data_IF_459638617337
#
_entry.id   IF_459638617337
#
_cell.length_a   1.000
_cell.length_b   1.000
_cell.length_c   1.000
_cell.angle_alpha   90.00
_cell.angle_beta   90.00
_cell.angle_gamma   90.00
#
_symmetry.space_group_name_H-M   'P 1'
#
loop_
_entity.id
_entity.type
_entity.pdbx_description
1 polymer ?
#
# COMPACT_ATOMS: atom_id res chain seq x y z
N UNK A 1 8.03 -16.21 30.36
CA UNK A 1 7.54 -15.52 30.90
C UNK A 1 7.49 -14.32 31.19
N UNK A 2 6.43 -12.97 31.07
CA UNK A 2 6.57 -11.78 30.70
C UNK A 2 7.34 -11.24 32.04
N UNK A 3 8.19 -9.95 31.61
CA UNK A 3 9.05 -9.48 32.97
C UNK A 3 7.88 -8.32 33.73
N UNK A 4 8.34 -7.97 34.65
CA UNK A 4 7.62 -7.30 35.59
C UNK A 4 7.88 -6.26 34.76
N UNK A 5 8.27 -5.57 33.85
CA UNK A 5 8.40 -4.07 33.44
C UNK A 5 7.23 -4.62 32.07
N UNK A 6 7.26 -5.50 31.11
CA UNK A 6 5.96 -6.24 30.31
C UNK A 6 4.72 -6.33 31.46
N UNK A 7 4.38 -6.20 32.71
CA UNK A 7 3.43 -6.32 33.44
C UNK A 7 3.03 -4.68 33.59
N UNK A 8 3.69 -4.13 34.07
CA UNK A 8 3.72 -2.54 34.29
C UNK A 8 3.32 -2.15 33.31
N UNK A 9 3.81 -2.13 31.84
CA UNK A 9 3.32 -1.91 30.77
C UNK A 9 1.53 -2.10 30.12
N UNK A 10 1.59 -3.24 30.40
CA UNK A 10 0.46 -4.01 29.76
C UNK A 10 -0.60 -3.28 30.69
N UNK A 11 -0.51 -2.51 32.38
CA UNK A 11 -1.16 -2.17 33.27
C UNK A 11 -1.08 -0.42 32.44
N UNK A 12 -0.41 0.53 32.44
CA UNK A 12 -0.55 1.57 31.69
C UNK A 12 -1.08 1.16 30.48
N UNK A 13 -1.09 0.89 29.47
CA UNK A 13 -1.49 0.82 28.65
C UNK A 13 -3.15 0.58 28.87
N UNK A 14 -3.32 -0.79 29.62
CA UNK A 14 -4.74 -0.33 29.86
C UNK A 14 -5.86 0.39 30.77
N UNK A 15 -4.88 1.80 31.15
CA UNK A 15 -5.52 2.57 31.56
C UNK A 15 -5.63 3.69 30.60
N UNK A 16 -5.42 3.71 29.30
CA UNK A 16 -5.21 4.58 27.82
C UNK A 16 -6.83 4.11 27.60
N UNK A 17 -7.17 5.34 26.57
CA UNK A 17 -8.12 5.41 25.68
C UNK A 17 -7.73 4.41 24.62
N UNK A 18 -9.05 3.02 24.48
CA UNK A 18 -8.71 2.18 23.24
C UNK A 18 -8.04 2.76 21.61
N UNK A 19 -6.62 2.75 21.90
CA UNK A 19 -6.56 3.76 20.29
C UNK A 19 -6.59 3.34 18.90
N UNK A 20 -7.03 3.80 18.10
CA UNK A 20 -7.24 3.13 17.29
C UNK A 20 -6.78 1.60 16.29
N UNK A 21 -4.83 1.76 17.31
CA UNK A 21 -4.28 0.88 16.85
C UNK A 21 -5.01 -0.58 17.71
N UNK A 22 -5.85 -0.88 18.42
CA UNK A 22 -5.71 -1.63 19.63
C UNK A 22 -6.67 -2.10 18.71
N UNK A 23 -7.61 -1.61 17.94
CA UNK A 23 -9.14 -1.98 17.67
C UNK A 23 -8.69 -2.35 16.12
N UNK A 24 -7.67 -2.06 14.99
CA UNK A 24 -7.12 -2.64 14.01
C UNK A 24 -6.81 -4.22 14.25
N UNK A 25 -5.89 -4.39 15.32
CA UNK A 25 -5.13 -5.81 15.51
C UNK A 25 -6.23 -6.76 15.17
N UNK A 26 -7.74 -6.88 15.83
CA UNK A 26 -8.66 -7.83 15.56
C UNK A 26 -9.67 -7.87 14.50
N UNK A 27 -9.06 -7.03 13.59
CA UNK A 27 -9.91 -6.76 12.29
C UNK A 27 -9.50 -8.48 11.01
N UNK A 28 -8.27 -8.74 11.53
CA UNK A 28 -8.01 -9.88 10.37
C UNK A 28 -7.52 -10.84 11.20
N UNK A 29 -7.15 -12.20 10.56
CA UNK A 29 -6.71 -13.38 10.81
C UNK A 29 -5.28 -13.19 10.93
N UNK A 30 -4.30 -13.19 11.61
CA UNK A 30 -2.71 -12.97 11.59
C UNK A 30 -1.84 -14.53 11.45
N UNK A 31 -2.39 -15.46 11.84
CA UNK A 31 -2.63 -16.49 11.57
C UNK A 31 -1.99 -17.45 10.14
N UNK A 32 -2.76 -16.76 8.69
CA UNK A 32 -2.37 -17.42 7.68
C UNK A 32 -1.04 -16.56 6.92
N UNK A 33 -1.06 -15.07 7.26
CA UNK A 33 -0.15 -13.86 6.72
C UNK A 33 1.36 -14.51 7.67
N UNK A 34 1.18 -15.63 9.09
CA UNK A 34 2.51 -15.97 9.40
C UNK A 34 3.19 -16.91 8.74
N UNK A 35 2.28 -17.76 8.14
CA UNK A 35 2.92 -19.28 7.75
C UNK A 35 3.46 -18.66 6.34
N UNK A 36 3.05 -17.65 5.31
CA UNK A 36 3.32 -16.89 4.24
C UNK A 36 4.39 -15.83 4.43
N UNK A 37 4.60 -15.57 5.44
CA UNK A 37 5.70 -14.68 5.80
C UNK A 37 6.90 -15.80 6.75
N UNK A 38 6.78 -16.60 7.18
CA UNK A 38 7.88 -17.88 7.60
C UNK A 38 8.50 -18.26 6.43
N UNK A 39 7.73 -18.54 5.47
CA UNK A 39 8.25 -19.37 3.99
C UNK A 39 9.29 -18.33 3.57
N UNK A 40 9.37 -17.02 3.54
CA UNK A 40 10.62 -16.29 3.08
C UNK A 40 12.05 -16.59 3.49
N UNK A 41 12.26 -17.93 4.29
CA UNK A 41 13.43 -18.05 5.60
C UNK A 41 13.60 -18.85 5.11
N UNK A 42 14.85 -19.15 4.28
CA UNK A 42 15.72 -20.56 4.16
C UNK A 42 16.25 -21.25 5.18
N UNK A 43 16.36 -20.25 6.66
CA UNK A 43 17.47 -20.84 7.36
C UNK A 43 17.04 -22.25 8.18
N UNK A 44 16.00 -22.85 7.84
CA UNK A 44 15.32 -24.19 8.60
C UNK A 44 16.23 -25.10 8.37
N UNK A 45 17.46 -25.07 8.41
CA UNK A 45 18.09 -26.18 7.80
C UNK A 45 19.01 -26.87 9.47
N UNK A 46 19.55 -28.23 9.43
CA UNK A 46 20.01 -28.64 10.64
C UNK A 46 21.20 -28.05 11.49
N UNK A 47 21.96 -27.04 10.98
CA UNK A 47 23.13 -26.68 11.57
C UNK A 47 22.40 -25.29 12.44
N UNK A 48 21.06 -24.46 11.95
CA UNK A 48 20.46 -23.56 12.65
C UNK A 48 21.15 -22.19 12.62
N UNK A 49 20.21 -21.47 12.13
CA UNK A 49 20.57 -19.66 11.98
C UNK A 49 20.12 -19.36 13.67
N UNK A 50 20.21 -18.01 14.02
CA UNK A 50 20.41 -17.18 15.01
C UNK A 50 18.41 -17.10 14.75
N UNK A 51 17.93 -17.10 15.31
CA UNK A 51 16.42 -17.46 15.43
C UNK A 51 15.83 -15.95 14.66
N UNK A 52 15.14 -15.99 13.86
CA UNK A 52 14.37 -14.77 13.23
C UNK A 52 13.69 -14.19 14.18
N UNK A 53 13.64 -12.43 14.05
CA UNK A 53 12.75 -11.80 14.83
C UNK A 53 11.41 -12.28 14.51
N UNK A 54 10.42 -12.12 14.93
CA UNK A 54 8.88 -12.80 14.97
C UNK A 54 8.47 -11.99 13.68
N UNK A 55 7.77 -12.88 12.68
CA UNK A 55 7.60 -12.34 11.32
C UNK A 55 6.27 -11.20 11.23
N UNK A 56 5.26 -11.48 12.08
CA UNK A 56 3.71 -10.87 12.45
C UNK A 56 4.58 -9.30 13.10
N UNK A 57 5.35 -9.57 14.26
CA UNK A 57 6.06 -8.74 14.54
C UNK A 57 6.43 -7.42 13.69
N UNK A 58 7.43 -7.86 12.96
CA UNK A 58 7.88 -7.01 11.83
C UNK A 58 7.21 -6.94 10.63
N UNK A 59 6.11 -7.37 10.29
CA UNK A 59 5.11 -7.03 9.28
C UNK A 59 4.07 -6.20 10.28
N UNK A 60 4.15 -5.83 10.96
CA UNK A 60 3.32 -4.91 12.10
C UNK A 60 3.84 -3.86 12.06
N UNK A 61 5.21 -3.65 12.30
CA UNK A 61 6.13 -2.55 12.04
C UNK A 61 6.00 -1.81 11.02
N UNK A 62 5.93 -2.70 9.97
CA UNK A 62 5.79 -1.81 8.93
C UNK A 62 4.66 -1.18 8.18
N UNK A 63 3.73 -1.66 9.19
CA UNK A 63 2.45 -1.42 8.72
C UNK A 63 2.30 0.10 9.73
N UNK A 64 2.60 0.18 10.65
CA UNK A 64 3.00 1.80 11.66
C UNK A 64 3.98 2.58 11.19
N UNK A 65 4.76 1.77 10.62
CA UNK A 65 5.25 3.08 9.23
C UNK A 65 4.78 3.62 8.28
N UNK A 66 3.67 2.99 7.50
CA UNK A 66 2.94 3.64 6.74
C UNK A 66 1.82 4.68 7.75
N UNK A 67 1.25 3.95 8.80
CA UNK A 67 0.05 4.70 9.23
C UNK A 67 0.72 6.01 10.04
N UNK A 68 2.47 6.27 10.43
CA UNK A 68 2.83 7.29 10.71
C UNK A 68 3.81 8.19 10.11
N UNK A 69 4.10 7.62 8.36
CA UNK A 69 5.15 7.99 8.25
C UNK A 69 6.66 7.96 8.66
N UNK A 70 6.53 7.10 8.93
CA UNK A 70 8.18 6.73 9.94
C UNK A 70 9.21 6.26 8.54
N UNK A 71 10.55 6.83 9.06
CA UNK A 71 11.69 5.56 8.54
C UNK A 71 12.19 4.43 9.37
N UNK A 72 12.78 3.84 9.02
CA UNK A 72 13.63 2.59 9.85
C UNK A 72 14.16 3.42 11.77
N UNK A 73 14.50 4.17 11.21
CA UNK A 73 15.36 4.94 11.96
C UNK A 73 14.47 5.21 13.34
N UNK A 74 13.51 5.89 12.67
CA UNK A 74 12.51 6.83 13.44
C UNK A 74 11.50 5.48 14.45
N UNK A 75 11.02 4.49 13.44
CA UNK A 75 10.28 3.66 14.37
C UNK A 75 11.06 2.96 15.33
N UNK A 76 12.26 2.34 14.78
CA UNK A 76 13.11 1.73 15.83
C UNK A 76 12.83 2.65 17.24
N UNK A 77 13.07 3.90 17.25
CA UNK A 77 12.94 4.73 18.53
C UNK A 77 11.50 5.01 19.12
N UNK A 78 10.87 5.09 18.37
CA UNK A 78 9.37 5.43 18.46
C UNK A 78 9.02 4.00 19.20
N UNK A 79 8.97 2.86 18.39
CA UNK A 79 8.67 1.64 19.31
C UNK A 79 9.33 1.39 20.68
N UNK A 80 10.46 2.05 20.91
CA UNK A 80 11.14 1.77 22.25
C UNK A 80 10.73 2.70 23.31
N UNK A 81 9.88 3.90 22.78
CA UNK A 81 9.20 4.91 23.29
C UNK A 81 7.94 5.22 23.52
N UNK A 82 7.14 4.27 22.76
CA UNK A 82 5.51 4.51 22.95
C UNK A 82 4.73 3.49 23.49
N UNK A 83 3.99 3.65 24.09
CA UNK A 83 3.42 2.51 25.11
C UNK A 83 2.31 1.85 24.06
N UNK A 84 1.48 3.06 22.76
CA UNK A 84 1.04 2.29 22.39
C UNK A 84 1.26 1.87 20.87
N UNK A 85 2.48 1.91 20.80
CA UNK A 85 3.20 1.52 19.83
C UNK A 85 3.97 -0.28 20.34
N UNK A 86 4.31 -0.10 21.51
CA UNK A 86 4.61 -1.66 22.05
C UNK A 86 3.00 -2.18 22.14
N UNK A 87 2.27 -1.98 22.76
CA UNK A 87 0.81 -2.45 22.66
C UNK A 87 0.47 -3.26 21.38
N UNK A 88 0.46 -2.27 20.11
CA UNK A 88 0.08 -3.06 18.65
C UNK A 88 1.29 -4.32 18.36
N UNK A 89 2.68 -3.96 19.03
CA UNK A 89 3.44 -4.95 18.75
C UNK A 89 3.39 -5.78 19.50
N UNK A 90 2.50 -6.10 20.60
CA UNK A 90 2.51 -6.98 21.28
C UNK A 90 3.78 -6.91 22.97
N UNK A 91 4.07 -5.88 22.80
CA UNK A 91 5.68 -5.65 24.26
C UNK A 91 6.93 -6.67 23.75
N UNK A 92 7.72 -6.42 22.49
CA UNK A 92 8.63 -7.24 21.86
C UNK A 92 9.96 -6.59 23.00
N UNK A 93 10.24 -7.53 23.36
CA UNK A 93 12.11 -7.62 23.58
C UNK A 93 13.19 -8.90 23.68
N UNK A 94 13.85 -8.36 22.56
CA UNK A 94 14.02 -6.93 22.44
C UNK A 94 13.96 -6.58 21.26
N UNK A 95 13.67 -5.17 21.05
CA UNK A 95 13.02 -4.72 19.49
C UNK A 95 14.15 -4.75 18.54
N UNK A 96 13.46 -4.73 16.89
CA UNK A 96 14.32 -5.47 16.50
C UNK A 96 15.07 -3.64 15.88
N UNK A 97 16.29 -3.79 15.07
CA UNK A 97 16.73 -2.86 14.92
C UNK A 97 16.33 -2.54 13.33
N UNK A 98 16.47 -0.97 13.09
CA UNK A 98 16.39 -0.22 11.80
C UNK A 98 16.81 -1.19 10.46
N UNK A 99 18.27 -1.91 10.49
CA UNK A 99 18.60 -2.87 9.57
C UNK A 99 17.81 -4.28 10.11
N UNK A 100 17.42 -4.43 10.36
CA UNK A 100 16.52 -5.60 10.38
C UNK A 100 15.01 -5.50 10.02
N UNK A 101 14.81 -4.59 9.91
CA UNK A 101 13.64 -4.10 9.64
C UNK A 101 13.68 -4.14 8.17
N UNK A 102 14.88 -3.22 7.53
CA UNK A 102 15.23 -2.98 5.97
C UNK A 102 15.43 -4.69 5.73
N UNK A 103 15.95 -5.41 6.46
CA UNK A 103 16.13 -6.63 5.14
C UNK A 103 15.24 -7.50 5.30
N UNK A 104 14.25 -6.71 6.45
CA UNK A 104 13.21 -8.00 6.18
C UNK A 104 12.35 -7.49 4.82
N UNK A 105 12.13 -5.92 4.80
CA UNK A 105 11.22 -5.52 3.21
C UNK A 105 12.25 -6.19 2.26
N UNK A 106 13.11 -6.19 2.17
CA UNK A 106 14.41 -6.62 1.08
C UNK A 106 13.73 -8.25 0.98
N UNK A 107 13.60 -9.12 1.88
CA UNK A 107 13.64 -10.11 1.97
C UNK A 107 12.29 -10.61 1.08
N UNK A 108 10.96 -9.75 1.18
CA UNK A 108 9.46 -9.48 0.76
C UNK A 108 10.02 -9.16 -0.49
N UNK A 109 10.80 -8.17 -0.85
CA UNK A 109 10.96 -8.12 -2.75
C UNK A 109 11.62 -8.88 -3.36
N UNK A 110 12.39 -9.61 -2.98
CA UNK A 110 12.96 -10.81 -3.38
C UNK A 110 12.45 -12.11 -3.85
N UNK A 111 11.28 -12.15 -2.68
CA UNK A 111 10.68 -13.72 -2.81
C UNK A 111 9.09 -13.73 -3.37
N UNK A 112 8.43 -12.15 -3.74
CA UNK A 112 7.62 -11.65 -4.12
C UNK A 112 6.21 -11.94 -3.03
N UNK A 113 6.76 -12.33 -1.80
CA UNK A 113 5.88 -12.69 -0.42
C UNK A 113 4.86 -11.66 -0.21
N UNK A 114 5.18 -10.22 -0.83
CA UNK A 114 4.31 -9.36 -0.82
C UNK A 114 2.89 -9.48 -1.25
N UNK A 115 3.29 -10.07 -2.48
CA UNK A 115 2.07 -10.24 -3.48
C UNK A 115 0.85 -11.35 -2.82
N UNK A 116 1.90 -12.15 -2.36
CA UNK A 116 0.80 -13.72 -1.19
C UNK A 116 0.48 -13.13 0.06
N UNK A 117 1.00 -11.87 0.50
CA UNK A 117 0.27 -10.81 1.44
C UNK A 117 -0.85 -10.90 1.28
N UNK A 118 -0.84 -9.88 0.12
CA UNK A 118 -2.25 -9.13 -0.61
C UNK A 118 -3.18 -10.11 -1.24
N UNK A 119 -2.75 -11.40 -1.75
CA UNK A 119 -3.84 -11.98 -2.01
C UNK A 119 -4.12 -12.75 -0.76
N UNK A 120 -3.77 -13.23 0.14
CA UNK A 120 -4.56 -13.27 1.63
C UNK A 120 -5.33 -12.54 2.22
N UNK A 121 -4.82 -11.04 2.17
CA UNK A 121 -5.78 -10.01 2.19
C UNK A 121 -7.55 -9.71 2.21
N UNK A 122 -7.19 -9.86 0.30
CA UNK A 122 -7.93 -10.24 -0.65
C UNK A 122 -9.08 -11.20 0.13
N UNK A 123 -8.89 -12.33 0.20
CA UNK A 123 -9.04 -13.35 0.64
C UNK A 123 -9.92 -13.41 1.78
N UNK A 124 -9.51 -12.84 3.03
CA UNK A 124 -9.79 -12.30 4.01
C UNK A 124 -11.40 -11.35 4.02
N UNK A 125 -11.05 -10.10 3.17
CA UNK A 125 -12.15 -8.96 2.93
C UNK A 125 -13.32 -9.93 2.45
N UNK A 126 -13.17 -10.67 1.23
CA UNK A 126 -14.77 -11.64 0.81
C UNK A 126 -14.66 -12.52 1.45
N UNK A 127 -14.63 -13.14 2.38
CA UNK A 127 -14.65 -13.97 3.37
C UNK A 127 -16.03 -13.12 4.48
N UNK A 128 -15.55 -12.19 4.76
CA UNK A 128 -15.74 -10.83 5.62
C UNK A 128 -17.43 -10.62 4.88
N UNK A 129 -17.56 -10.87 3.64
CA UNK A 129 -19.10 -10.37 3.31
C UNK A 129 -18.29 -9.37 2.18
N UNK A 130 -17.28 -8.89 2.35
CA UNK A 130 -16.62 -7.31 2.03
C UNK A 130 -16.51 -7.72 0.46
N UNK A 131 -16.90 -8.06 -0.36
CA UNK A 131 -17.09 -8.29 -1.96
C UNK A 131 -17.42 -7.37 -2.84
N UNK A 132 -16.76 -7.10 -4.17
CA UNK A 132 -17.21 -5.93 -5.45
C UNK A 132 -18.32 -6.43 -5.20
N UNK A 133 -19.47 -5.74 -5.61
CA UNK A 133 -20.50 -6.26 -6.09
C UNK A 133 -20.44 -4.97 -7.33
N UNK A 134 -21.08 -3.61 -6.68
CA UNK A 134 -21.44 -2.78 -8.04
C UNK A 134 -20.30 -2.39 -9.19
N UNK A 135 -19.09 -2.72 -8.77
CA UNK A 135 -18.27 -2.13 -9.84
C UNK A 135 -16.43 -1.62 -8.85
N UNK A 136 -15.78 -1.32 -9.47
CA UNK A 136 -14.18 -1.13 -9.22
C UNK A 136 -13.94 0.37 -10.08
N UNK A 137 -13.71 1.17 -9.15
CA UNK A 137 -12.61 2.47 -9.66
C UNK A 137 -11.42 2.04 -10.01
N UNK A 138 -10.81 2.29 -11.38
CA UNK A 138 -9.78 2.62 -11.42
C UNK A 138 -9.08 3.27 -12.01
N UNK A 139 -7.90 4.06 -10.98
CA UNK A 139 -6.95 5.34 -10.87
C UNK A 139 -5.92 5.35 -10.91
N UNK A 140 -4.74 5.99 -11.56
CA UNK A 140 -3.44 5.95 -10.81
C UNK A 140 -2.69 7.30 -10.34
N UNK A 141 -1.84 7.28 -9.15
CA UNK A 141 -1.32 8.39 -8.44
C UNK A 141 -0.04 8.04 -8.31
N UNK A 142 0.65 9.31 -9.39
CA UNK A 142 1.96 9.78 -8.93
C UNK A 142 2.61 9.29 -7.19
N UNK A 143 4.27 8.52 -7.16
CA UNK A 143 4.56 8.62 -6.33
C UNK A 143 6.01 8.89 -6.48
N UNK A 144 6.54 10.54 -6.05
CA UNK A 144 7.45 11.01 -6.26
C UNK A 144 8.79 10.40 -5.51
N UNK A 145 9.87 10.72 -6.21
CA UNK A 145 11.23 10.32 -5.82
C UNK A 145 11.83 11.09 -5.89
N UNK A 146 13.43 10.92 -5.32
CA UNK A 146 14.16 11.88 -5.41
C UNK A 146 15.01 11.69 -7.02
N UNK A 147 15.71 12.76 -7.99
CA UNK A 147 15.98 12.21 -9.50
C UNK A 147 16.92 13.20 -9.41
N UNK A 148 17.74 13.44 -8.17
CA UNK A 148 18.83 13.87 -7.72
C UNK A 148 19.47 15.41 -8.53
N UNK A 149 21.01 15.40 -8.65
CA UNK A 149 21.11 17.10 -9.55
C UNK A 149 20.89 17.05 -10.38
N UNK A 150 20.06 17.95 -11.34
CA UNK A 150 20.12 18.06 -12.68
C UNK A 150 21.03 17.78 -13.50
N UNK A 151 22.76 18.11 -13.09
CA UNK A 151 23.81 17.64 -13.61
C UNK A 151 24.44 15.94 -14.04
N UNK A 152 23.39 15.66 -12.94
CA UNK A 152 23.46 13.98 -13.23
C UNK A 152 22.96 13.25 -14.10
N UNK A 153 22.73 13.70 -15.56
CA UNK A 153 21.96 13.40 -16.85
C UNK A 153 22.06 11.56 -17.30
N UNK A 154 23.87 11.06 -16.29
CA UNK A 154 23.91 10.02 -16.07
C UNK A 154 22.92 8.93 -15.74
N UNK A 155 22.28 7.89 -15.72
CA UNK A 155 21.85 6.68 -14.96
C UNK A 155 22.37 6.22 -14.02
N UNK A 156 22.27 6.58 -12.75
CA UNK A 156 23.10 5.79 -11.56
C UNK A 156 23.96 4.43 -11.70
N UNK A 157 24.52 4.10 -11.71
CA UNK A 157 25.70 2.70 -11.40
C UNK A 157 24.95 2.15 -10.50
N UNK A 158 25.06 0.83 -10.45
CA UNK A 158 24.51 -0.64 -9.95
C UNK A 158 24.90 -0.24 -8.41
N UNK A 159 26.40 0.23 -8.01
CA UNK A 159 26.86 0.07 -6.67
C UNK A 159 26.63 2.00 -5.74
N UNK A 160 26.34 2.76 -6.39
CA UNK A 160 26.48 4.18 -6.29
C UNK A 160 25.83 4.04 -4.27
N UNK A 161 26.22 4.54 -3.65
CA UNK A 161 25.77 4.83 -2.14
C UNK A 161 24.80 6.17 -2.43
N UNK A 162 23.55 6.44 -3.03
CA UNK A 162 23.09 7.38 -2.68
C UNK A 162 21.33 7.15 -2.79
N UNK A 163 20.41 8.25 -2.01
CA UNK A 163 19.29 8.25 -2.41
C UNK A 163 18.20 8.80 -3.41
N UNK A 164 18.82 9.03 -4.42
CA UNK A 164 18.92 9.06 -5.77
C UNK A 164 17.65 7.71 -6.31
N UNK A 165 16.94 7.85 -6.85
CA UNK A 165 16.31 6.74 -7.97
C UNK A 165 17.23 5.94 -8.98
N UNK A 166 16.80 5.03 -8.67
CA UNK A 166 18.01 4.18 -9.55
C UNK A 166 16.93 3.64 -11.07
N UNK A 167 15.93 3.30 -10.82
CA UNK A 167 15.00 3.31 -12.15
C UNK A 167 13.75 3.96 -12.00
N UNK A 168 13.22 4.94 -11.36
CA UNK A 168 12.42 6.19 -11.28
C UNK A 168 12.70 6.74 -12.52
N UNK A 169 11.37 7.81 -13.55
CA UNK A 169 11.55 8.15 -15.01
C UNK A 169 10.84 9.24 -14.57
N UNK A 170 10.66 10.37 -15.30
CA UNK A 170 9.89 11.60 -15.74
C UNK A 170 8.52 10.85 -16.31
N UNK A 171 7.72 11.56 -15.55
CA UNK A 171 5.99 11.65 -16.00
C UNK A 171 5.45 12.97 -16.43
N UNK A 172 4.57 13.42 -16.90
CA UNK A 172 4.15 14.34 -17.23
C UNK A 172 2.21 14.37 -16.79
N UNK A 173 1.27 15.30 -15.70
CA UNK A 173 0.39 15.52 -15.14
C UNK A 173 -0.04 17.30 -16.13
N UNK A 174 -1.07 17.14 -16.78
CA UNK A 174 -1.48 18.58 -17.08
C UNK A 174 0.17 19.24 -17.50
N UNK A 175 0.15 20.38 -16.80
CA UNK A 175 1.83 21.18 -16.83
C UNK A 175 2.41 20.51 -15.49
N UNK A 176 2.12 19.84 -14.83
CA UNK A 176 3.55 19.45 -14.09
C UNK A 176 4.09 18.12 -14.65
N UNK A 177 5.32 18.23 -14.12
CA UNK A 177 6.28 17.14 -14.12
C UNK A 177 6.61 16.60 -12.87
N UNK A 178 6.34 14.95 -12.88
CA UNK A 178 6.62 14.41 -11.76
C UNK A 178 7.86 13.28 -12.28
N UNK A 179 8.26 13.28 -10.97
CA UNK A 179 9.81 12.14 -10.97
C UNK A 179 9.71 10.80 -10.22
N UNK A 180 9.74 9.60 -10.52
CA UNK A 180 9.39 8.46 -9.84
C UNK A 180 8.65 7.59 -9.99
N UNK A 181 7.66 7.69 -9.61
CA UNK A 181 6.43 5.89 -9.86
C UNK A 181 5.13 6.29 -9.94
N UNK A 182 4.33 4.91 -10.13
CA UNK A 182 2.74 5.49 -9.96
C UNK A 182 2.06 4.15 -9.18
N UNK A 183 1.47 4.42 -8.80
CA UNK A 183 0.84 3.26 -8.16
C UNK A 183 -0.86 3.16 -9.02
N UNK A 184 -0.79 2.35 -9.20
CA UNK A 184 -1.95 1.92 -10.05
C UNK A 184 -2.83 1.27 -9.00
N UNK A 185 -4.21 1.85 -9.09
CA UNK A 185 -5.21 0.74 -7.62
C UNK A 185 -6.39 0.59 -8.44
N UNK A 186 -7.15 -0.28 -8.03
CA UNK A 186 -8.70 -0.39 -8.25
C UNK A 186 -9.80 -0.42 -6.87
N UNK A 187 -10.26 0.44 -6.57
CA UNK A 187 -11.38 0.42 -5.32
C UNK A 187 -12.58 0.35 -5.66
N UNK A 188 -13.02 -0.53 -5.26
CA UNK A 188 -14.33 -1.00 -4.70
C UNK A 188 -15.08 -0.07 -4.40
N UNK A 189 -16.14 0.22 -5.27
CA UNK A 189 -17.31 1.37 -5.02
C UNK A 189 -18.46 1.30 -3.85
N UNK A 190 -18.39 0.27 -3.33
CA UNK A 190 -19.43 -0.10 -2.09
C UNK A 190 -18.56 0.03 -0.74
N UNK A 191 -17.54 -0.25 -0.83
CA UNK A 191 -16.68 -0.19 0.97
C UNK A 191 -15.35 0.55 0.89
N UNK A 192 -15.02 1.23 -0.34
CA UNK A 192 -13.73 2.44 -0.55
C UNK A 192 -12.74 1.43 -0.03
N UNK A 193 -12.56 -0.19 -0.30
CA UNK A 193 -11.52 -0.91 -0.06
C UNK A 193 -10.66 -0.88 -1.31
N UNK A 194 -9.18 -1.26 -1.58
CA UNK A 194 -8.49 -1.68 -2.34
C UNK A 194 -8.33 -2.99 -2.98
N UNK A 195 -8.59 -3.19 -3.91
CA UNK A 195 -8.95 -3.87 -4.50
C UNK A 195 -7.47 -4.96 -5.20
N UNK A 196 -6.84 -4.45 -5.73
CA UNK A 196 -5.99 -4.52 -6.57
C UNK A 196 -4.67 -3.62 -6.66
N UNK A 197 -3.64 -3.39 -7.02
CA UNK A 197 -2.51 -2.42 -6.76
C UNK A 197 -1.37 -3.23 -8.15
N UNK A 198 -0.67 -2.21 -8.72
CA UNK A 198 0.66 -2.00 -9.69
C UNK A 198 1.67 -1.18 -9.66
N UNK A 199 2.20 -1.06 -9.30
CA UNK A 199 3.50 -0.15 -9.21
C UNK A 199 4.55 -0.46 -10.54
N UNK A 200 4.53 1.20 -11.52
CA UNK A 200 5.17 1.02 -12.35
C UNK A 200 6.06 2.25 -12.34
N UNK A 201 6.94 2.14 -13.32
CA UNK A 201 7.73 3.72 -13.41
C UNK A 201 6.99 4.80 -13.93
N UNK A 202 6.87 6.32 -13.52
CA UNK A 202 6.32 7.23 -13.55
C UNK A 202 5.87 7.76 -15.60
N UNK A 203 6.87 7.34 -16.08
CA UNK A 203 6.78 7.44 -17.61
C UNK A 203 5.40 6.09 -18.12
N UNK A 204 5.46 5.32 -17.82
CA UNK A 204 4.59 4.37 -17.90
C UNK A 204 3.22 5.12 -17.95
N UNK A 205 2.31 5.05 -19.22
CA UNK A 205 1.21 5.20 -19.47
C UNK A 205 0.03 4.57 -18.72
N UNK A 206 -0.83 5.38 -18.10
CA UNK A 206 -1.80 4.21 -17.24
C UNK A 206 -2.89 3.47 -17.96
N UNK A 207 -2.97 3.80 -19.21
CA UNK A 207 -3.68 2.52 -19.75
C UNK A 207 -2.93 1.23 -20.33
N UNK A 208 -1.57 1.18 -20.13
CA UNK A 208 -1.02 0.51 -20.07
C UNK A 208 -1.27 -1.11 -19.18
N UNK A 209 -2.02 -0.48 -17.89
CA UNK A 209 -2.01 -1.27 -16.59
C UNK A 209 -3.42 -1.37 -16.25
N UNK A 210 -3.74 -2.74 -16.65
CA UNK A 210 -5.15 -3.53 -16.79
C UNK A 210 -5.48 -4.45 -15.22
N UNK A 211 -5.92 -3.55 -13.97
CA UNK A 211 -6.71 -4.33 -12.87
C UNK A 211 -7.66 -4.73 -12.82
N UNK A 212 -8.70 -4.76 -13.74
CA UNK A 212 -10.12 -4.90 -13.80
C UNK A 212 -10.24 -6.17 -13.64
N UNK A 213 -11.51 -6.59 -13.05
CA UNK A 213 -11.93 -7.76 -13.21
C UNK A 213 -12.75 -8.20 -14.09
N UNK A 214 -12.68 -10.15 -14.71
CA UNK A 214 -13.93 -9.95 -16.02
C UNK A 214 -15.18 -10.14 -15.04
N UNK A 215 -16.05 -9.76 -15.87
CA UNK A 215 -17.24 -9.97 -15.54
C UNK A 215 -17.99 -8.49 -14.83
N UNK A 216 -17.02 -7.72 -13.91
CA UNK A 216 -17.41 -6.83 -13.23
C UNK A 216 -17.04 -5.28 -13.92
N UNK A 217 -17.96 -4.49 -13.53
CA UNK A 217 -18.23 -2.50 -14.07
C UNK A 217 -16.48 -1.58 -13.46
N UNK A 218 -15.97 -2.02 -14.68
CA UNK A 218 -14.86 -0.95 -14.47
C UNK A 218 -14.78 0.50 -14.55
N UNK A 219 -15.03 1.41 -13.65
CA UNK A 219 -15.24 2.79 -14.07
C UNK A 219 -13.81 3.49 -14.18
N UNK A 220 -13.43 4.29 -15.20
CA UNK A 220 -11.86 4.58 -15.78
C UNK A 220 -11.85 5.97 -16.36
N UNK A 221 -10.82 6.99 -16.05
CA UNK A 221 -11.01 8.01 -16.76
C UNK A 221 -10.81 8.22 -17.83
N UNK A 222 -10.49 9.23 -18.39
CA UNK A 222 -10.41 9.80 -20.30
C UNK A 222 -8.76 9.58 -20.39
N UNK A 223 -7.70 9.04 -19.55
CA UNK A 223 -6.80 8.52 -19.85
C UNK A 223 -6.36 7.01 -20.34
N UNK A 224 -7.38 6.50 -19.73
CA UNK A 224 -8.12 4.78 -20.44
C UNK A 224 -8.76 4.53 -21.65
N UNK A 225 -8.77 5.48 -22.16
CA UNK A 225 -9.46 6.39 -23.34
C UNK A 225 -9.39 5.26 -24.34
N UNK A 226 -9.72 4.56 -25.48
CA UNK A 226 -9.46 3.55 -26.25
C UNK A 226 -8.76 2.32 -26.50
N UNK A 227 -8.61 1.94 -24.80
CA UNK A 227 -7.76 0.33 -24.66
C UNK A 227 -9.23 -0.07 -23.92
N UNK A 228 -9.40 -1.27 -24.47
CA UNK A 228 -10.36 -2.10 -24.05
C UNK A 228 -9.98 -3.01 -22.66
N UNK A 229 -10.26 -2.71 -21.30
CA UNK A 229 -10.34 -3.53 -20.02
C UNK A 229 -10.95 -5.32 -20.04
N UNK A 230 -10.15 -5.56 -18.90
CA UNK A 230 -11.18 -7.11 -18.66
C UNK A 230 -12.04 -7.08 -18.93
N UNK A 231 -12.80 -6.07 -17.85
CA UNK A 231 -13.67 -6.25 -17.15
C UNK A 231 -15.03 -5.30 -17.95
N UNK A 232 -16.05 -4.97 -17.40
CA UNK A 232 -17.16 -4.26 -18.26
C UNK A 232 -17.05 -2.78 -18.03
N UNK A 233 -16.67 -2.58 -19.39
CA UNK A 233 -16.20 -1.06 -20.01
C UNK A 233 -17.14 0.11 -19.51
N UNK A 234 -16.98 0.76 -17.82
CA UNK A 234 -17.27 2.01 -18.16
C UNK A 234 -15.96 3.36 -17.86
N UNK A 235 -15.31 3.31 -19.18
CA UNK A 235 -14.44 4.24 -19.28
C UNK A 235 -14.64 5.63 -19.84
N UNK A 236 -14.33 6.24 -19.25
CA UNK A 236 -14.85 8.32 -19.97
C UNK A 236 -14.56 8.36 -21.27
N UNK A 237 -15.26 8.85 -22.25
CA UNK A 237 -14.87 8.85 -23.48
C UNK A 237 -14.06 10.37 -23.35
N UNK A 238 -13.22 10.79 -24.35
CA UNK A 238 -12.84 12.23 -24.54
C UNK A 238 -12.58 12.21 -25.93
N UNK A 239 -12.79 13.82 -26.02
CA UNK A 239 -13.01 14.39 -27.73
C UNK A 239 -11.60 13.95 -28.06
N UNK A 240 -12.00 13.43 -29.56
CA UNK A 240 -11.07 13.56 -30.53
C UNK A 240 -11.32 14.91 -31.27
N UNK A 241 -9.66 14.86 -32.34
CA UNK A 241 -9.42 15.58 -33.18
C UNK A 241 -10.98 16.04 -34.32
N UNK A 242 -11.44 14.81 -34.31
CA UNK A 242 -12.59 14.68 -35.62
C UNK A 242 -13.81 14.44 -34.91
N UNK A 243 -14.16 14.01 -33.85
CA UNK A 243 -15.53 14.01 -33.13
C UNK A 243 -15.55 15.04 -31.69
N UNK A 244 -16.24 15.60 -31.92
CA UNK A 244 -16.51 16.31 -30.59
C UNK A 244 -17.55 15.95 -29.90
N UNK A 245 -17.39 15.72 -28.39
CA UNK A 245 -17.91 14.63 -27.81
C UNK A 245 -19.90 15.55 -27.60
N UNK A 246 -20.46 14.36 -27.59
CA UNK A 246 -21.88 14.66 -27.72
C UNK A 246 -22.26 14.51 -26.35
N UNK A 247 -23.41 15.55 -26.26
CA UNK A 247 -24.46 15.56 -24.71
C UNK A 247 -24.63 14.29 -24.02
N UNK A 248 -24.77 13.24 -24.73
CA UNK A 248 -24.70 11.59 -23.94
C UNK A 248 -23.44 11.26 -23.88
N UNK A 249 -22.46 11.63 -24.22
CA UNK A 249 -20.95 11.49 -23.57
C UNK A 249 -20.64 12.25 -22.89
N UNK A 250 -21.01 13.29 -22.14
CA UNK A 250 -21.04 14.43 -21.47
C UNK A 250 -21.47 14.03 -20.10
N UNK A 251 -22.45 13.71 -20.44
CA UNK A 251 -24.18 13.21 -19.46
C UNK A 251 -23.49 11.83 -19.13
N UNK A 252 -22.62 11.06 -19.63
CA UNK A 252 -22.35 9.17 -19.26
C UNK A 252 -20.53 9.97 -18.46
N UNK A 253 -20.16 10.54 -19.06
CA UNK A 253 -18.80 10.86 -18.30
C UNK A 253 -19.07 11.82 -16.94
N UNK A 254 -20.30 12.09 -17.06
CA UNK A 254 -20.65 12.85 -15.40
C UNK A 254 -20.87 12.02 -14.74
N UNK A 255 -21.90 11.05 -14.78
CA UNK A 255 -22.24 9.87 -14.33
C UNK A 255 -21.50 8.86 -13.24
N UNK A 256 -20.40 8.36 -14.55
CA UNK A 256 -18.69 7.41 -14.44
C UNK A 256 -17.97 8.37 -13.63
N UNK A 257 -17.93 10.01 -13.56
CA UNK A 257 -17.03 10.36 -12.68
C UNK A 257 -17.75 10.25 -11.16
N UNK A 258 -18.77 10.47 -11.08
CA UNK A 258 -19.99 10.30 -9.69
C UNK A 258 -19.79 9.18 -9.08
N UNK A 259 -19.73 8.50 -9.70
CA UNK A 259 -19.21 6.65 -9.64
C UNK A 259 -17.59 6.74 -9.27
N UNK A 260 -16.87 7.10 -9.76
CA UNK A 260 -15.64 6.67 -9.82
C UNK A 260 -15.34 7.58 -7.98
N UNK A 261 -15.65 8.80 -7.75
CA UNK A 261 -15.14 9.80 -6.75
C UNK A 261 -14.28 9.00 -5.69
N UNK A 262 -15.12 7.78 -5.09
CA UNK A 262 -15.03 6.64 -4.11
C UNK A 262 -13.17 6.45 -3.95
N UNK A 263 -12.38 6.47 -5.37
CA UNK A 263 -11.04 6.18 -5.39
C UNK A 263 -10.15 7.22 -5.11
N UNK A 264 -10.52 8.58 -5.03
CA UNK A 264 -9.90 9.62 -4.22
C UNK A 264 -9.48 9.49 -3.14
N UNK A 265 -10.67 8.95 -2.25
CA UNK A 265 -10.38 8.85 -0.82
C UNK A 265 -9.20 8.28 -0.26
N UNK A 266 -8.79 6.96 -0.75
CA UNK A 266 -7.52 5.87 -0.96
C UNK A 266 -6.13 6.75 -0.93
N UNK A 267 -6.00 7.81 -2.33
CA UNK A 267 -5.16 8.53 -2.62
C UNK A 267 -5.14 9.73 -1.54
N UNK A 268 -5.60 10.46 -1.54
CA UNK A 268 -6.03 11.28 -0.48
C UNK A 268 -5.33 11.27 1.12
N UNK A 269 -5.74 10.02 1.54
CA UNK A 269 -5.16 8.96 2.99
C UNK A 269 -3.76 8.56 2.79
N UNK A 270 -3.70 7.98 1.95
CA UNK A 270 -2.06 8.01 1.56
C UNK A 270 -0.80 8.76 1.21
N UNK A 271 -1.53 10.13 0.74
CA UNK A 271 -0.94 11.14 0.82
C UNK A 271 -0.38 12.06 1.72
N UNK A 272 -1.61 12.37 2.14
CA UNK A 272 -1.73 13.41 3.12
C UNK A 272 -1.68 12.88 4.44
N UNK A 273 -2.21 11.85 4.93
CA UNK A 273 -2.35 11.12 5.94
C UNK A 273 -1.05 9.82 6.72
N UNK A 274 -0.71 9.38 5.43
CA UNK A 274 0.47 8.20 5.61
C UNK A 274 1.68 9.04 5.53
N UNK A 275 1.48 10.03 4.66
CA UNK A 275 3.03 10.83 3.78
C UNK A 275 3.61 9.87 3.20
N UNK A 276 3.02 9.04 2.38
CA UNK A 276 3.60 7.98 1.49
C UNK A 276 3.22 8.40 -0.18
N UNK A 277 2.95 9.85 -0.18
CA UNK A 277 3.25 10.70 -1.90
C UNK A 277 4.92 10.57 -2.05
N UNK A 278 5.75 9.80 -1.44
CA UNK A 278 7.31 9.99 -1.46
C UNK A 278 7.64 9.00 -0.97
N UNK A 279 8.67 8.71 -1.90
CA UNK A 279 9.69 7.10 -1.48
C UNK A 279 11.15 7.85 -1.73
N UNK A 280 11.93 6.95 -0.74
CA UNK A 280 13.43 7.01 -0.36
C UNK A 280 14.18 5.63 -0.90
N UNK A 281 13.45 4.85 -1.42
CA UNK A 281 13.59 3.43 -2.32
C UNK A 281 13.96 3.60 -3.41
N UNK A 282 14.80 3.06 -3.95
CA UNK A 282 15.23 2.91 -5.38
C UNK A 282 15.03 2.80 -6.88
N UNK A 283 13.92 1.57 -6.30
CA UNK A 283 13.39 0.57 -7.02
C UNK A 283 12.42 0.14 -7.30
N UNK A 284 11.88 -0.46 -8.49
CA UNK A 284 10.84 -0.74 -9.12
C UNK A 284 10.20 -1.83 -7.89
N UNK A 285 10.57 -2.81 -7.64
CA UNK A 285 10.19 -3.76 -6.73
C UNK A 285 10.39 -3.28 -5.09
N UNK A 286 11.20 -2.38 -4.90
CA UNK A 286 11.11 -2.20 -3.19
C UNK A 286 9.81 -1.11 -2.97
N UNK A 287 9.94 -0.43 -4.33
CA UNK A 287 8.21 1.18 -4.25
C UNK A 287 6.87 -0.13 -4.14
N UNK A 288 7.26 -1.26 -5.21
CA UNK A 288 5.96 -2.36 -5.27
C UNK A 288 5.84 -2.61 -3.47
N UNK A 289 6.60 -3.17 -3.03
CA UNK A 289 6.66 -3.90 -1.53
C UNK A 289 6.12 -2.42 -0.71
N UNK A 290 6.68 -1.37 -0.71
CA UNK A 290 6.12 -0.33 0.13
C UNK A 290 4.74 0.08 0.10
N UNK A 291 4.41 0.38 -1.85
CA UNK A 291 2.64 0.34 -1.57
C UNK A 291 1.61 -0.30 -1.41
N UNK A 292 2.57 -2.20 -1.50
CA UNK A 292 1.73 -2.87 -1.34
C UNK A 292 0.85 -2.90 0.21
N UNK A 293 2.34 -2.50 1.34
CA UNK A 293 2.27 -2.23 2.65
C UNK A 293 1.18 -1.45 2.92
N UNK A 294 1.45 0.41 2.03
CA UNK A 294 0.61 1.01 2.09
C UNK A 294 -0.55 1.07 1.77
N UNK A 295 -1.26 0.44 1.30
CA UNK A 295 -2.53 -0.42 0.27
C UNK A 295 -3.26 -1.69 1.27
N UNK A 296 -2.29 -2.07 2.29
CA UNK A 296 -2.57 -2.97 3.72
C UNK A 296 -3.10 -2.01 4.53
N UNK A 297 -2.10 -1.53 4.90
CA UNK A 297 -2.43 -0.37 5.78
C UNK A 297 -3.22 0.75 5.67
N UNK A 298 -3.91 0.74 4.35
CA UNK A 298 -4.97 1.75 4.58
C UNK A 298 -6.37 1.13 4.46
N UNK A 299 -6.33 -0.52 3.86
CA UNK A 299 -7.53 -1.42 3.68
C UNK A 299 -7.75 -1.71 5.80
N UNK A 300 -6.96 -1.73 6.29
CA UNK A 300 -7.16 -1.99 7.69
C UNK A 300 -7.86 -0.78 8.55
N UNK A 301 -7.06 0.35 7.45
CA UNK A 301 -7.92 1.90 8.90
C UNK A 301 -9.49 2.04 7.50
N UNK A 302 -9.76 1.51 6.61
CA UNK A 302 -10.88 1.16 6.29
C UNK A 302 -11.54 0.23 6.94
N UNK A 303 -11.31 -1.14 7.23
CA UNK A 303 -11.56 -1.96 7.68
C UNK A 303 -12.56 -1.35 9.38
N UNK A 304 -11.31 -0.22 9.95
CA UNK A 304 -11.93 0.00 11.20
C UNK A 304 -13.07 1.39 11.53
N UNK A 305 -12.98 2.14 9.85
CA UNK A 305 -13.94 2.92 9.46
C UNK A 305 -15.50 2.46 9.30
N UNK A 306 -15.55 0.58 8.61
CA UNK A 306 -16.45 0.49 8.33
C UNK A 306 -17.26 -0.72 9.52
N UNK A 307 -16.61 -1.00 10.46
CA UNK A 307 -16.77 -0.95 12.00
C UNK A 307 -17.22 -0.15 12.89
N UNK A 308 -16.60 1.05 12.67
CA UNK A 308 -17.45 2.29 13.45
C UNK A 308 -18.65 2.20 12.93
N UNK A 309 -18.91 2.19 11.74
CA UNK A 309 -20.26 2.52 11.13
C UNK A 309 -21.13 1.20 10.89
N UNK A 310 -21.27 0.02 11.65
CA UNK A 310 -21.82 -1.05 11.73
C UNK A 310 -22.09 -1.73 10.68
N UNK A 311 -20.94 -1.62 9.75
CA UNK A 311 -21.47 -2.30 8.21
C UNK A 311 -20.82 -3.62 8.57
N UNK A 312 -19.86 -4.36 9.51
CA UNK A 312 -19.26 -5.02 9.77
C UNK A 312 -18.70 -5.42 11.48
#
# INVERSE_FOLDING_TARGET
MDSFTTWILRGLNAKQEKSRLSQISDLIDWAPFRRILEEMYDNKSERGGRPNCDVILMFKILILQQWYGLSDLEVERQMADRISFMAFLGFPDPFPDSRTIWLFRERMAKTGTDKQVWVELQRQLDAKGLKVRRGIAQDATFIEADPGSSESKKQRGNEAKTRRSKDGTWGKKGNESHFGYKLHQTTDIDYCLIRDIETSTASLHDSQVDLSIQGIPVFRDRGYFGVKPKGIDFTMKRRTTDQPLSELDKERNRLISSLRSPVERPHAIIKRVFGAGRVLVTTVKRVGVKMMVTAFAFNLYQLCTLKNATII
#
